data_IF_906085266996
#
_entry.id   IF_906085266996
#
_cell.length_a   1.000
_cell.length_b   1.000
_cell.length_c   1.000
_cell.angle_alpha   90.00
_cell.angle_beta   90.00
_cell.angle_gamma   90.00
#
_symmetry.space_group_name_H-M   'P 1'
#
loop_
_entity.id
_entity.type
_entity.pdbx_description
1 polymer ?
#
# COMPACT_ATOMS: atom_id res chain seq x y z
N UNK A 1 -3.56 28.69 5.20
CA UNK A 1 -3.37 27.21 4.44
C UNK A 1 -2.93 26.04 5.46
N UNK A 2 -3.96 25.41 5.71
CA UNK A 2 -3.25 24.06 6.43
C UNK A 2 -2.74 23.27 5.85
N UNK A 3 -1.57 22.63 6.12
CA UNK A 3 -0.13 22.23 5.48
C UNK A 3 -1.02 20.37 5.22
N UNK A 4 -0.87 19.52 4.62
CA UNK A 4 -1.63 18.26 4.02
C UNK A 4 -0.23 17.46 4.24
N UNK A 5 -0.73 16.48 5.30
CA UNK A 5 -0.12 14.94 5.29
C UNK A 5 -0.90 13.93 4.99
N UNK A 6 -0.03 12.70 4.60
CA UNK A 6 -1.06 11.58 4.14
C UNK A 6 -0.34 10.52 5.27
N UNK A 7 -0.70 10.32 6.53
CA UNK A 7 -1.04 9.22 7.65
C UNK A 7 -1.88 8.25 7.13
N UNK A 8 -3.15 8.02 6.80
CA UNK A 8 -4.33 7.57 6.88
C UNK A 8 -4.93 7.66 5.43
N UNK A 9 -5.02 5.87 4.63
CA UNK A 9 -5.55 6.50 3.50
C UNK A 9 -6.91 7.43 3.13
N UNK A 10 -7.37 7.53 4.71
CA UNK A 10 -8.76 8.06 4.25
C UNK A 10 -8.72 10.10 4.40
N UNK A 11 -7.47 10.21 4.69
CA UNK A 11 -6.58 11.60 4.60
C UNK A 11 -7.20 12.24 3.69
N UNK A 12 -7.34 11.25 1.79
CA UNK A 12 -7.85 12.36 0.99
C UNK A 12 -8.94 11.49 0.37
N UNK A 13 -9.83 12.54 0.01
CA UNK A 13 -10.80 12.79 -0.59
C UNK A 13 -11.10 11.90 -1.47
N UNK A 14 -12.32 10.81 -2.24
CA UNK A 14 -12.42 9.91 -3.20
C UNK A 14 -11.82 10.87 -4.13
N UNK A 15 -12.08 12.59 -4.87
CA UNK A 15 -11.57 13.42 -5.48
C UNK A 15 -10.26 13.44 -5.75
N UNK A 16 -9.48 13.46 -4.66
CA UNK A 16 -8.20 13.72 -4.58
C UNK A 16 -7.15 12.68 -4.31
N UNK A 17 -7.96 11.45 -3.56
CA UNK A 17 -7.40 10.06 -4.49
C UNK A 17 -7.85 9.63 -6.15
N UNK A 18 -8.40 9.96 -6.74
CA UNK A 18 -8.68 9.84 -8.18
C UNK A 18 -7.24 10.82 -9.04
N UNK A 19 -7.12 11.78 -8.49
CA UNK A 19 -6.37 13.07 -8.70
C UNK A 19 -4.90 12.64 -8.71
N UNK A 20 -4.78 11.66 -7.40
CA UNK A 20 -3.36 11.01 -6.99
C UNK A 20 -2.87 9.69 -8.34
N UNK A 21 -4.20 9.12 -8.55
CA UNK A 21 -4.14 8.17 -9.51
C UNK A 21 -3.81 8.63 -11.13
N UNK A 22 -4.41 9.83 -10.97
CA UNK A 22 -4.58 10.24 -12.60
C UNK A 22 -3.14 10.82 -12.82
N UNK A 23 -2.55 11.38 -11.87
CA UNK A 23 -1.52 12.25 -11.81
C UNK A 23 -0.53 10.81 -11.97
N UNK A 24 0.03 9.48 -10.78
CA UNK A 24 0.79 8.37 -11.12
C UNK A 24 1.09 8.04 -12.81
N UNK A 25 -0.35 7.61 -13.20
CA UNK A 25 -0.60 7.55 -14.54
C UNK A 25 0.16 8.13 -15.62
N UNK A 26 -0.24 9.41 -15.61
CA UNK A 26 0.65 10.75 -16.12
C UNK A 26 2.12 10.42 -16.03
N UNK A 27 2.67 10.32 -14.78
CA UNK A 27 4.17 9.95 -14.60
C UNK A 27 4.36 8.59 -15.24
N UNK A 28 3.70 7.54 -15.29
CA UNK A 28 4.00 6.35 -15.80
C UNK A 28 3.85 6.64 -17.55
N UNK A 29 3.24 7.33 -18.16
CA UNK A 29 3.17 7.24 -19.63
C UNK A 29 4.40 8.21 -19.94
N UNK A 30 4.93 9.49 -19.16
CA UNK A 30 5.86 10.48 -19.39
C UNK A 30 6.70 10.72 -18.60
N UNK A 31 7.56 9.56 -18.45
CA UNK A 31 8.46 9.66 -16.80
C UNK A 31 9.88 11.09 -17.18
N UNK A 32 9.75 11.23 -18.74
CA UNK A 32 10.95 12.48 -18.88
C UNK A 32 10.44 13.96 -18.57
N UNK A 33 9.22 14.10 -18.62
CA UNK A 33 8.02 15.06 -18.32
C UNK A 33 8.75 15.90 -17.30
N UNK A 34 8.50 14.91 -15.82
CA UNK A 34 8.76 15.09 -14.74
C UNK A 34 10.39 14.60 -14.14
N UNK A 35 10.92 14.26 -14.86
CA UNK A 35 12.55 14.20 -14.47
C UNK A 35 13.50 15.34 -13.76
N UNK A 36 12.59 16.58 -14.06
CA UNK A 36 13.27 17.84 -13.12
C UNK A 36 12.27 18.93 -12.46
N UNK A 37 10.68 18.11 -12.37
CA UNK A 37 9.68 18.96 -11.52
C UNK A 37 9.97 18.94 -10.10
N UNK A 38 11.11 18.33 -9.56
CA UNK A 38 11.28 17.97 -7.88
C UNK A 38 12.66 19.35 -7.66
N UNK A 39 13.66 19.66 -8.76
CA UNK A 39 15.05 19.91 -9.11
C UNK A 39 15.04 20.67 -7.41
N UNK A 40 16.45 20.29 -6.72
CA UNK A 40 15.83 21.01 -5.40
C UNK A 40 15.83 20.37 -4.37
N UNK A 41 14.69 19.76 -4.56
CA UNK A 41 13.75 19.58 -3.20
C UNK A 41 13.99 18.02 -2.72
N UNK A 42 14.30 18.00 -1.23
CA UNK A 42 14.87 16.69 -0.96
C UNK A 42 13.87 16.09 0.16
N UNK A 43 13.91 14.69 0.01
CA UNK A 43 12.63 13.80 0.69
C UNK A 43 13.99 13.50 2.30
N UNK A 44 13.22 13.51 3.74
CA UNK A 44 14.23 12.39 4.15
C UNK A 44 13.01 11.23 4.61
N UNK A 45 13.69 10.13 4.35
CA UNK A 45 13.33 8.36 4.42
C UNK A 45 14.19 8.08 6.45
N UNK A 46 12.67 8.27 7.04
CA UNK A 46 13.15 8.23 8.54
C UNK A 46 12.69 6.73 8.62
N UNK A 47 13.62 5.76 8.53
CA UNK A 47 13.16 4.37 8.73
C UNK A 47 13.57 3.72 9.95
N UNK A 48 12.27 3.89 10.99
CA UNK A 48 12.88 3.20 12.56
C UNK A 48 13.09 1.58 12.26
N UNK A 49 12.32 1.19 11.66
CA UNK A 49 12.37 -0.36 11.10
C UNK A 49 12.72 -0.84 9.71
N UNK A 50 13.71 -1.92 9.22
CA UNK A 50 13.79 -2.51 8.09
C UNK A 50 12.40 -2.43 7.27
N UNK A 51 12.64 -1.82 5.99
CA UNK A 51 12.11 -1.70 4.88
C UNK A 51 12.88 -1.76 3.77
N UNK A 52 13.66 -2.35 2.90
CA UNK A 52 14.38 -1.88 1.83
C UNK A 52 12.81 -1.72 0.65
N UNK A 53 11.98 -2.47 0.13
CA UNK A 53 11.26 -1.97 -0.76
C UNK A 53 11.18 -0.88 -0.69
N UNK A 54 10.05 -0.52 0.27
CA UNK A 54 9.46 0.67 0.75
C UNK A 54 10.15 2.15 0.87
N UNK A 55 11.64 2.09 1.95
CA UNK A 55 12.71 2.97 1.32
C UNK A 55 13.68 3.01 0.16
N UNK A 56 13.70 2.60 -0.60
CA UNK A 56 14.47 2.47 -1.85
C UNK A 56 13.51 3.59 -2.60
N UNK A 57 11.95 2.56 -2.80
CA UNK A 57 10.85 3.06 -3.43
C UNK A 57 10.84 4.75 -3.57
N UNK A 58 10.37 5.19 -2.25
CA UNK A 58 10.46 6.69 -1.92
C UNK A 58 12.05 7.57 -2.24
N UNK A 59 13.19 6.85 -1.47
CA UNK A 59 14.59 7.75 -2.84
C UNK A 59 14.38 7.75 -3.63
N UNK A 60 14.14 6.19 -4.72
CA UNK A 60 14.04 6.17 -6.24
C UNK A 60 12.62 6.72 -6.85
N UNK A 61 11.42 7.48 -6.08
CA UNK A 61 10.67 8.60 -6.44
C UNK A 61 11.52 9.53 -7.02
N UNK A 62 11.74 10.55 -5.71
CA UNK A 62 12.36 11.94 -5.55
C UNK A 62 13.64 11.61 -6.39
N UNK A 63 14.30 10.87 -6.66
CA UNK A 63 15.61 11.42 -7.21
C UNK A 63 14.98 11.27 -9.14
N UNK A 64 13.75 10.33 -9.30
CA UNK A 64 13.41 10.46 -10.70
C UNK A 64 12.84 11.96 -11.21
N UNK A 65 12.04 12.38 -9.93
CA UNK A 65 11.90 13.99 -9.91
C UNK A 65 12.70 15.19 -10.52
N UNK A 66 14.20 14.71 -10.04
CA UNK A 66 15.26 15.35 -9.87
C UNK A 66 15.45 15.86 -8.62
N UNK A 67 15.05 15.62 -7.81
CA UNK A 67 14.99 15.75 -6.22
C UNK A 67 16.30 15.17 -5.62
N UNK A 68 16.33 15.07 -4.38
CA UNK A 68 17.55 14.22 -3.45
C UNK A 68 16.93 13.90 -2.57
N UNK A 69 17.97 12.51 -1.41
CA UNK A 69 17.31 11.83 -0.74
C UNK A 69 18.08 11.85 0.37
N UNK A 70 17.86 12.28 1.57
CA UNK A 70 19.02 11.48 2.95
C UNK A 70 18.05 11.19 4.06
N UNK A 71 18.34 10.22 5.10
CA UNK A 71 17.42 9.67 5.63
C UNK A 71 18.82 8.45 6.96
N UNK A 72 17.57 7.51 7.13
CA UNK A 72 18.67 6.24 7.99
C UNK A 72 17.53 5.32 8.25
N UNK A 73 18.10 4.00 7.95
CA UNK A 73 17.79 2.46 8.21
C UNK A 73 17.32 2.47 9.50
N UNK A 74 16.53 1.47 10.27
CA UNK A 74 16.88 1.19 11.73
C UNK A 74 17.45 2.15 12.97
N UNK A 75 16.75 2.34 13.64
CA UNK A 75 16.58 2.99 15.21
C UNK A 75 17.83 3.25 16.01
N UNK A 76 18.80 2.23 15.46
CA UNK A 76 20.25 2.56 16.14
C UNK A 76 20.87 3.27 15.28
N UNK A 77 20.58 3.50 14.57
CA UNK A 77 21.44 4.66 13.37
C UNK A 77 21.00 6.00 13.94
N UNK A 78 20.16 6.04 14.93
CA UNK A 78 19.35 7.85 14.72
C UNK A 78 19.35 7.88 16.39
N UNK A 79 19.11 9.10 16.55
CA UNK A 79 19.45 9.45 17.78
C UNK A 79 18.44 9.10 19.21
N UNK A 80 17.40 8.22 18.05
CA UNK A 80 16.35 7.81 19.21
C UNK A 80 17.10 6.89 20.30
N UNK A 81 18.19 6.58 19.91
CA UNK A 81 19.37 5.35 20.99
C UNK A 81 20.05 6.86 22.33
N UNK A 82 19.93 7.79 21.62
CA UNK A 82 20.12 8.46 22.73
C UNK A 82 18.77 9.60 23.76
N UNK A 83 17.63 8.61 23.49
CA UNK A 83 16.19 9.39 24.00
C UNK A 83 15.43 10.48 23.18
N UNK A 84 15.73 10.75 21.65
CA UNK A 84 15.17 11.58 21.28
C UNK A 84 13.89 11.34 21.06
N UNK A 85 12.98 12.07 20.95
CA UNK A 85 11.58 11.87 20.66
C UNK A 85 10.97 11.94 18.98
N UNK A 86 10.35 11.55 18.57
CA UNK A 86 9.63 11.30 17.24
C UNK A 86 9.29 12.61 16.70
N UNK A 87 8.52 13.98 17.73
CA UNK A 87 8.88 15.05 17.86
C UNK A 87 9.78 16.11 17.93
N UNK A 88 10.31 15.69 18.42
CA UNK A 88 11.87 16.59 18.04
C UNK A 88 12.80 16.01 16.98
N UNK A 89 12.61 14.93 16.49
CA UNK A 89 13.32 14.65 15.33
C UNK A 89 12.44 14.87 14.02
N UNK A 90 11.22 15.21 13.97
CA UNK A 90 10.23 15.54 13.15
C UNK A 90 10.59 17.44 12.45
N UNK A 91 10.98 18.08 13.89
CA UNK A 91 11.04 19.37 14.06
C UNK A 91 12.91 19.39 13.73
N UNK A 92 13.28 18.95 14.23
CA UNK A 92 14.99 18.53 13.03
C UNK A 92 15.10 18.57 12.05
N UNK A 93 14.53 17.56 11.62
CA UNK A 93 14.47 17.05 10.27
C UNK A 93 14.11 17.60 8.70
N UNK A 94 13.00 18.65 9.69
CA UNK A 94 11.78 19.50 8.95
C UNK A 94 12.86 20.77 8.60
N UNK A 95 14.07 21.05 9.02
CA UNK A 95 15.33 21.71 8.77
C UNK A 95 16.09 21.28 7.57
N UNK A 96 16.22 20.50 7.67
CA UNK A 96 16.92 19.85 6.59
C UNK A 96 16.59 19.11 5.16
N UNK A 97 14.63 18.78 5.12
CA UNK A 97 14.14 18.54 4.53
C UNK A 97 12.75 19.00 3.53
N UNK A 98 12.32 18.61 2.90
CA UNK A 98 10.92 19.62 2.16
C UNK A 98 10.07 18.93 2.20
N UNK A 99 9.87 17.14 2.59
CA UNK A 99 9.10 16.35 2.91
C UNK A 99 9.31 14.98 3.48
N UNK A 100 9.12 14.71 4.38
CA UNK A 100 9.25 13.04 5.58
C UNK A 100 8.49 11.88 4.64
N UNK A 101 9.23 11.05 4.81
CA UNK A 101 8.79 9.65 4.94
C UNK A 101 8.98 9.15 6.11
N UNK A 102 8.16 8.58 7.06
CA UNK A 102 8.33 8.05 8.41
C UNK A 102 8.15 6.40 8.31
N UNK A 103 8.58 5.15 8.85
CA UNK A 103 8.02 4.09 9.07
C UNK A 103 8.90 3.89 10.72
N UNK A 104 7.49 3.15 11.00
CA UNK A 104 7.41 3.60 12.74
C UNK A 104 6.58 1.83 13.22
N UNK A 105 7.87 1.36 14.21
CA UNK A 105 7.35 0.21 14.71
C UNK A 105 6.02 1.17 15.95
N UNK A 106 5.99 1.93 16.23
CA UNK A 106 4.64 2.14 16.89
C UNK A 106 3.66 2.57 16.23
N UNK A 107 2.73 2.21 16.62
CA UNK A 107 1.61 3.19 15.90
C UNK A 107 1.30 4.50 16.34
N UNK A 108 0.87 5.23 15.48
CA UNK A 108 0.61 6.60 15.77
C UNK A 108 1.61 7.41 15.57
N UNK A 109 3.01 7.02 15.37
CA UNK A 109 4.62 8.04 15.47
C UNK A 109 4.65 8.41 14.20
N UNK A 110 3.76 7.99 13.04
CA UNK A 110 3.77 9.18 11.67
C UNK A 110 2.65 10.27 12.45
N UNK A 111 1.88 9.94 13.00
CA UNK A 111 0.72 11.42 13.11
C UNK A 111 1.49 12.08 14.37
N UNK A 112 2.36 11.68 14.99
CA UNK A 112 2.97 12.30 16.02
C UNK A 112 4.08 13.01 15.21
N UNK A 113 4.46 12.79 13.95
CA UNK A 113 5.88 13.32 13.92
C UNK A 113 4.76 14.66 12.73
N UNK A 114 4.20 14.59 12.33
CA UNK A 114 3.11 15.51 11.82
C UNK A 114 2.39 16.59 12.37
N UNK A 115 2.42 16.43 13.60
CA UNK A 115 1.77 16.88 14.54
C UNK A 115 3.10 18.58 14.58
N UNK A 116 4.56 17.62 14.95
CA UNK A 116 5.27 18.84 14.87
C UNK A 116 6.30 19.51 13.76
N UNK A 117 6.03 18.49 12.78
CA UNK A 117 6.93 18.69 11.40
C UNK A 117 6.47 19.99 11.23
N UNK A 118 7.36 20.51 10.04
CA UNK A 118 6.75 22.31 9.19
C UNK A 118 6.73 21.86 8.06
N UNK A 119 7.17 20.31 7.70
CA UNK A 119 6.88 20.11 6.42
C UNK A 119 6.13 18.78 5.96
N UNK A 120 5.75 18.49 5.23
CA UNK A 120 4.49 17.01 4.68
C UNK A 120 5.50 16.07 5.10
N UNK A 121 4.42 15.39 6.31
CA UNK A 121 4.71 13.77 6.33
C UNK A 121 3.85 12.65 5.62
N UNK A 122 4.87 11.60 5.23
CA UNK A 122 3.86 10.61 4.79
C UNK A 122 3.65 9.35 5.73
N UNK A 123 3.46 8.55 6.23
CA UNK A 123 3.02 7.05 6.66
C UNK A 123 3.69 6.17 6.04
N UNK A 124 4.97 6.06 6.38
CA UNK A 124 5.89 4.78 5.27
C UNK A 124 5.20 3.50 5.82
N UNK A 125 4.73 3.40 7.07
CA UNK A 125 4.11 1.68 7.54
C UNK A 125 4.41 2.36 9.35
N UNK A 126 3.27 2.00 10.00
CA UNK A 126 3.46 2.19 11.57
C UNK A 126 2.44 0.88 12.61
N UNK A 127 3.38 0.18 12.56
CA UNK A 127 3.48 -1.16 12.90
C UNK A 127 2.18 -1.85 12.39
N UNK A 128 1.22 -2.33 13.20
CA UNK A 128 0.72 -3.15 12.42
C UNK A 128 -1.24 -2.37 11.86
N UNK A 129 -0.68 -0.95 11.87
CA UNK A 129 -2.24 0.25 12.08
C UNK A 129 -2.61 0.70 10.26
N UNK A 130 -1.50 1.29 10.04
CA UNK A 130 -1.53 1.72 8.31
C UNK A 130 -0.38 1.47 8.07
N UNK A 131 -1.02 1.73 6.40
CA UNK A 131 -0.15 1.49 5.37
C UNK A 131 -0.60 2.85 4.13
N UNK A 132 -0.68 3.79 3.42
CA UNK A 132 -1.42 4.15 2.90
C UNK A 132 -0.76 4.28 1.48
N UNK A 133 0.35 4.14 1.32
CA UNK A 133 0.93 4.15 0.06
C UNK A 133 0.75 3.07 -0.59
N UNK A 134 0.98 1.61 0.54
CA UNK A 134 0.16 0.29 -0.63
C UNK A 134 -1.09 0.85 -1.09
N UNK A 135 -2.18 0.85 0.07
CA UNK A 135 -3.53 0.74 -0.54
C UNK A 135 -3.06 1.66 -1.67
N UNK A 136 -3.11 3.02 -2.37
CA UNK A 136 -2.66 3.33 -3.23
C UNK A 136 -2.06 2.75 -4.42
N UNK A 137 -1.34 2.52 -4.37
CA UNK A 137 -0.41 1.58 -5.14
C UNK A 137 -1.49 -0.15 -5.58
N UNK A 138 -2.08 -0.24 -5.12
CA UNK A 138 -3.23 -1.29 -5.26
C UNK A 138 -4.31 -0.98 -5.73
N UNK A 139 -4.96 -0.02 -5.59
CA UNK A 139 -5.58 1.15 -5.89
C UNK A 139 -5.26 1.26 -7.70
N UNK A 140 -4.48 2.17 -7.91
CA UNK A 140 -3.37 1.96 -9.38
C UNK A 140 -3.63 0.89 -10.07
N UNK A 141 -2.78 -0.09 -9.70
CA UNK A 141 -2.53 -1.48 -10.16
C UNK A 141 -4.50 -2.02 -10.53
N UNK A 142 -5.27 -2.36 -9.94
CA UNK A 142 -6.68 -2.83 -10.14
C UNK A 142 -7.26 -1.50 -10.71
N UNK A 143 -7.56 -0.29 -11.00
CA UNK A 143 -7.26 0.53 -11.90
C UNK A 143 -7.17 0.44 -13.48
N UNK A 144 -5.79 -0.07 -13.80
CA UNK A 144 -5.21 -0.02 -15.15
C UNK A 144 -5.09 -1.76 -15.49
N UNK A 145 -5.55 -2.29 -14.24
CA UNK A 145 -5.96 -4.03 -15.01
C UNK A 145 -7.44 -4.19 -15.49
N UNK A 146 -8.28 -3.46 -14.42
CA UNK A 146 -9.91 -3.92 -14.95
C UNK A 146 -10.55 -2.29 -15.81
N UNK A 147 -9.70 -0.96 -15.87
CA UNK A 147 -10.23 0.11 -16.14
C UNK A 147 -11.27 0.73 -14.79
N UNK A 148 -11.53 0.09 -14.47
CA UNK A 148 -12.39 1.55 -12.91
C UNK A 148 -12.17 0.26 -11.89
N UNK A 149 -12.86 1.24 -11.03
CA UNK A 149 -12.74 0.46 -8.86
C UNK A 149 -14.02 0.26 -8.55
N UNK A 150 -14.85 0.37 -9.17
CA UNK A 150 -16.63 -0.17 -8.94
C UNK A 150 -17.39 -1.61 -9.74
N UNK A 151 -18.11 -1.54 -9.38
CA UNK A 151 -18.68 -3.31 -9.81
C UNK A 151 -17.62 -4.32 -9.88
N UNK A 152 -16.79 -4.74 -9.05
CA UNK A 152 -16.00 -5.88 -8.93
C UNK A 152 -16.10 -6.43 -7.85
N UNK A 153 -15.56 -8.00 -8.01
CA UNK A 153 -15.44 -9.17 -6.90
C UNK A 153 -14.26 -9.34 -6.85
N UNK A 154 -14.07 -9.03 -5.44
CA UNK A 154 -12.46 -9.11 -5.02
C UNK A 154 -12.60 -9.87 -4.20
N UNK A 155 -11.54 -11.06 -4.04
CA UNK A 155 -11.15 -12.26 -3.28
C UNK A 155 -9.52 -12.07 -2.63
N UNK A 156 -9.42 -11.85 -1.36
CA UNK A 156 -8.52 -11.89 -0.31
C UNK A 156 -8.00 -13.31 0.37
N UNK A 157 -7.03 -13.73 -0.10
CA UNK A 157 -6.53 -15.15 0.32
C UNK A 157 -5.35 -14.81 1.36
N UNK A 158 -5.34 -15.57 2.24
CA UNK A 158 -4.39 -15.95 3.37
C UNK A 158 -4.63 -15.29 4.33
N UNK A 159 -3.81 -14.83 5.01
CA UNK A 159 -3.92 -14.05 6.70
C UNK A 159 -5.11 -12.94 6.64
N UNK A 160 -6.29 -12.88 6.76
CA UNK A 160 -6.53 -12.06 6.88
C UNK A 160 -6.86 -11.29 8.09
N UNK A 161 -6.68 -11.72 9.54
CA UNK A 161 -7.06 -11.50 10.61
C UNK A 161 -6.18 -10.28 10.91
N UNK A 162 -4.37 -10.73 10.63
CA UNK A 162 -3.47 -9.35 10.85
C UNK A 162 -3.05 -8.81 9.57
N UNK A 163 -3.53 -8.65 8.46
CA UNK A 163 -3.07 -8.28 7.66
C UNK A 163 -3.42 -6.79 6.99
N UNK A 164 -3.01 -5.93 7.61
CA UNK A 164 -3.45 -4.30 7.65
C UNK A 164 -3.78 -4.03 6.02
N UNK A 165 -2.63 -4.40 4.88
CA UNK A 165 -3.13 -4.15 3.35
C UNK A 165 -4.27 -4.41 3.10
N UNK A 166 -4.67 -5.35 3.39
CA UNK A 166 -6.25 -6.29 3.22
C UNK A 166 -7.36 -4.97 3.80
N UNK A 167 -7.23 -4.80 5.28
CA UNK A 167 -8.01 -4.15 5.96
C UNK A 167 -8.56 -2.27 5.79
N UNK A 168 -7.19 -2.44 4.57
CA UNK A 168 -6.71 -0.54 4.53
C UNK A 168 -7.91 -0.51 2.99
N UNK A 169 -7.20 -1.43 1.89
CA UNK A 169 -8.13 -1.75 0.32
C UNK A 169 -9.59 -1.30 0.75
N UNK A 170 -9.61 -2.71 1.56
CA UNK A 170 -10.91 -2.78 1.66
C UNK A 170 -12.13 -1.32 2.37
N UNK A 171 -11.36 -0.79 3.13
CA UNK A 171 -11.90 0.70 3.37
C UNK A 171 -11.87 1.48 2.61
N UNK A 172 -11.19 1.19 1.70
CA UNK A 172 -10.78 2.19 0.31
C UNK A 172 -12.13 1.48 -0.82
N UNK A 173 -11.98 0.32 -0.87
CA UNK A 173 -12.78 -0.55 -1.94
C UNK A 173 -14.37 -0.06 -1.73
N UNK A 174 -14.45 0.27 -0.56
CA UNK A 174 -16.12 -0.11 -0.38
C UNK A 174 -16.27 1.76 -0.81
N UNK A 175 -15.76 2.33 -0.82
CA UNK A 175 -16.21 4.29 -1.37
C UNK A 175 -16.60 3.84 -2.64
N UNK A 176 -16.33 2.94 -3.56
CA UNK A 176 -16.72 2.85 -5.00
C UNK A 176 -17.78 1.53 -4.88
N UNK A 177 -19.24 2.12 -5.29
CA UNK A 177 -20.21 1.57 -5.93
C UNK A 177 -20.13 -0.08 -6.00
N UNK A 178 -20.70 -0.79 -5.68
CA UNK A 178 -21.35 -2.06 -6.47
C UNK A 178 -19.71 -3.44 -5.63
N UNK A 179 -18.87 -3.10 -5.55
CA UNK A 179 -17.78 -4.22 -4.54
C UNK A 179 -18.48 -5.05 -4.24
N UNK A 180 -18.37 -6.37 -4.53
CA UNK A 180 -18.38 -7.42 -3.68
C UNK A 180 -17.12 -8.05 -3.25
N UNK A 181 -17.09 -8.71 -2.37
CA UNK A 181 -15.93 -9.22 -1.00
C UNK A 181 -15.67 -10.70 -1.26
N UNK A 182 -15.01 -11.61 -1.32
CA UNK A 182 -15.05 -12.77 -0.79
C UNK A 182 -13.40 -13.10 -0.08
N UNK A 183 -13.42 -13.24 1.41
CA UNK A 183 -12.77 -13.66 2.16
C UNK A 183 -12.16 -14.69 2.52
N UNK A 184 -10.66 -15.38 1.84
CA UNK A 184 -10.76 -16.93 1.78
C UNK A 184 -9.44 -17.23 2.82
N UNK A 185 -10.15 -17.54 3.70
CA UNK A 185 -8.71 -18.24 4.90
C UNK A 185 -9.19 -19.25 5.52
N UNK A 186 -8.03 -20.10 6.36
CA UNK A 186 -9.17 -20.65 7.29
C UNK A 186 -9.40 -19.92 8.71
N UNK A 187 -10.24 -20.70 9.08
CA UNK A 187 -11.02 -19.87 10.48
C UNK A 187 -10.03 -19.22 11.46
N UNK A 188 -8.73 -19.85 11.64
CA UNK A 188 -7.89 -18.81 12.40
C UNK A 188 -7.30 -17.91 12.12
N UNK A 189 -7.56 -17.34 10.64
CA UNK A 189 -7.20 -15.85 10.35
C UNK A 189 -8.03 -15.32 9.81
N UNK A 190 -9.40 -15.70 9.90
CA UNK A 190 -10.45 -15.19 9.10
C UNK A 190 -10.15 -13.15 8.90
N UNK A 191 -10.88 -12.63 8.33
CA UNK A 191 -11.38 -11.51 8.73
C UNK A 191 -11.90 -11.10 9.91
N UNK A 192 -11.11 -9.87 10.91
CA UNK A 192 -11.81 -9.28 11.98
C UNK A 192 -13.50 -9.01 11.83
N UNK A 193 -13.78 -9.49 13.35
CA UNK A 193 -15.40 -8.63 12.95
C UNK A 193 -15.19 -7.07 12.97
N UNK A 194 -14.43 -6.32 13.91
CA UNK A 194 -14.53 -4.55 13.51
C UNK A 194 -14.33 -4.50 11.95
N UNK A 195 -13.85 -5.30 10.99
CA UNK A 195 -13.76 -4.82 9.48
C UNK A 195 -15.45 -5.00 9.26
N UNK A 196 -16.28 -6.36 9.12
CA UNK A 196 -17.49 -6.47 9.26
C UNK A 196 -18.20 -5.19 9.59
N UNK A 197 -17.84 -5.22 10.76
CA UNK A 197 -19.71 -3.89 11.61
C UNK A 197 -19.27 -2.69 10.98
N UNK A 198 -18.17 -2.25 11.16
CA UNK A 198 -17.37 -1.34 11.17
C UNK A 198 -17.49 -0.47 9.75
N UNK A 199 -17.10 -1.60 8.58
CA UNK A 199 -17.10 -1.01 7.17
C UNK A 199 -17.73 -1.92 6.28
N UNK A 200 -17.95 -2.91 5.97
CA UNK A 200 -18.53 -3.72 5.79
C UNK A 200 -20.03 -3.60 5.68
N UNK A 201 -20.64 -3.68 6.64
CA UNK A 201 -22.28 -3.53 7.41
C UNK A 201 -22.43 -1.79 6.69
N UNK A 202 -21.80 -1.17 7.23
CA UNK A 202 -22.31 0.00 7.33
C UNK A 202 -22.28 0.75 5.82
N UNK A 203 -21.53 0.27 5.07
CA UNK A 203 -21.64 0.48 3.48
C UNK A 203 -22.46 -0.07 2.42
N UNK A 204 -23.37 -1.31 3.14
CA UNK A 204 -24.41 -2.05 2.64
C UNK A 204 -23.49 -3.19 1.37
N UNK A 205 -22.76 -3.27 2.44
CA UNK A 205 -21.41 -4.13 1.15
C UNK A 205 -21.74 -5.89 1.09
N UNK A 206 -22.03 -6.30 -0.05
CA UNK A 206 -21.63 -7.77 -0.54
C UNK A 206 -20.60 -8.42 0.49
N UNK A 207 -20.44 -9.02 1.03
CA UNK A 207 -19.29 -10.07 1.43
C UNK A 207 -19.25 -11.62 1.87
N UNK A 208 -18.98 -12.21 1.37
CA UNK A 208 -18.95 -13.83 1.99
C UNK A 208 -17.49 -14.42 2.30
N UNK A 209 -17.17 -14.86 3.18
CA UNK A 209 -16.50 -15.60 4.41
C UNK A 209 -16.30 -17.52 3.74
N UNK A 210 -15.37 -17.13 3.07
CA UNK A 210 -14.95 -18.70 2.98
C UNK A 210 -13.71 -19.28 3.43
N UNK A 211 -13.38 -20.92 2.55
CA UNK A 211 -12.43 -21.56 3.27
C UNK A 211 -11.60 -22.03 1.87
N UNK A 212 -12.32 -22.03 0.58
CA UNK A 212 -11.83 -23.05 -0.15
C UNK A 212 -11.52 -21.81 -1.35
N UNK A 213 -10.22 -21.71 -1.33
CA UNK A 213 -9.79 -20.54 -2.87
C UNK A 213 -9.99 -21.46 -4.22
N UNK A 214 -10.22 -22.46 -4.41
CA UNK A 214 -10.40 -22.97 -5.44
C UNK A 214 -12.12 -22.99 -6.07
N UNK A 215 -12.92 -23.02 -4.89
CA UNK A 215 -14.13 -23.18 -5.48
C UNK A 215 -14.30 -21.73 -5.69
N UNK A 216 -13.15 -20.69 -5.28
CA UNK A 216 -14.00 -19.24 -5.03
C UNK A 216 -13.26 -18.54 -6.10
N UNK A 217 -12.34 -18.90 -7.03
CA UNK A 217 -11.68 -18.28 -7.82
C UNK A 217 -12.36 -18.21 -9.34
N UNK A 218 -13.85 -18.73 -9.19
CA UNK A 218 -13.94 -18.68 -11.04
C UNK A 218 -14.74 -17.36 -10.76
N UNK A 219 -15.02 -17.41 -9.45
CA UNK A 219 -16.26 -16.01 -9.24
C UNK A 219 -15.79 -14.19 -9.12
N UNK A 220 -14.11 -14.27 -9.19
CA UNK A 220 -13.61 -13.09 -9.11
C UNK A 220 -12.87 -12.90 -10.04
N UNK A 221 -13.46 -11.35 -10.25
CA UNK A 221 -12.49 -10.35 -11.02
C UNK A 221 -11.30 -10.30 -10.51
N UNK A 222 -11.02 -10.09 -9.24
CA UNK A 222 -9.33 -10.09 -8.62
C UNK A 222 -9.48 -10.92 -7.62
N UNK A 223 -7.67 -10.91 -7.58
CA UNK A 223 -7.39 -12.10 -6.33
C UNK A 223 -6.10 -11.14 -5.94
N UNK A 224 -6.01 -11.19 -4.34
CA UNK A 224 -5.21 -10.29 -3.71
C UNK A 224 -4.69 -11.43 -2.50
N UNK A 225 -3.81 -11.87 -3.03
CA UNK A 225 -2.99 -12.81 -2.48
C UNK A 225 -2.40 -11.98 -0.75
N UNK A 226 -2.30 -12.59 -0.12
CA UNK A 226 -1.24 -12.18 1.49
C UNK A 226 -0.37 -13.53 2.12
N UNK A 227 0.43 -13.30 2.72
CA UNK A 227 1.70 -14.36 2.91
C UNK A 227 0.77 -14.54 4.25
N UNK A 228 1.29 -16.28 4.48
CA UNK A 228 0.18 -17.05 5.73
C UNK A 228 1.66 -16.72 6.97
N UNK A 229 1.99 -15.64 8.15
CA UNK A 229 2.81 -15.43 8.65
C UNK A 229 3.29 -16.43 9.87
N UNK A 230 3.93 -17.43 9.58
CA UNK A 230 4.61 -18.27 10.38
C UNK A 230 4.46 -17.64 12.02
N UNK A 231 4.76 -16.70 12.52
CA UNK A 231 4.83 -15.99 13.71
C UNK A 231 3.38 -15.59 14.25
N UNK A 232 2.64 -16.06 13.55
CA UNK A 232 1.28 -15.91 14.40
C UNK A 232 0.13 -16.77 14.48
N UNK A 233 1.17 -17.95 14.02
CA UNK A 233 0.47 -18.79 15.15
C UNK A 233 1.28 -19.77 16.67
N UNK A 234 0.07 -20.14 17.20
CA UNK A 234 0.85 -20.21 18.69
C UNK A 234 1.48 -21.93 18.52
N UNK A 235 1.22 -22.77 18.09
CA UNK A 235 1.85 -23.73 17.36
C UNK A 235 2.56 -23.91 16.23
N UNK A 236 3.47 -24.80 15.49
CA UNK A 236 4.13 -25.18 14.34
C UNK A 236 3.51 -26.28 13.62
N UNK A 237 2.51 -27.11 14.45
CA UNK A 237 1.58 -28.03 14.07
C UNK A 237 0.36 -27.56 12.94
N UNK A 238 -0.25 -26.80 13.33
CA UNK A 238 -1.37 -25.31 13.08
C UNK A 238 -0.76 -25.14 11.73
N UNK A 239 0.38 -24.21 11.56
CA UNK A 239 1.25 -23.47 10.84
C UNK A 239 1.57 -24.36 9.57
N UNK A 240 1.83 -25.41 9.86
CA UNK A 240 3.07 -26.82 8.66
C UNK A 240 1.45 -27.33 7.89
N UNK A 241 0.02 -27.25 8.70
CA UNK A 241 -1.00 -27.65 8.58
C UNK A 241 -1.55 -27.25 7.28
N UNK A 242 -1.35 -25.16 7.60
CA UNK A 242 -2.04 -24.26 6.84
C UNK A 242 -1.73 -23.67 6.23
N UNK A 243 -0.37 -23.28 5.72
CA UNK A 243 0.45 -23.23 5.09
C UNK A 243 0.97 -23.76 3.62
N UNK A 244 -0.21 -24.67 3.15
CA UNK A 244 0.03 -25.18 2.07
C UNK A 244 -1.39 -25.34 1.37
N UNK A 245 -2.22 -24.97 2.18
CA UNK A 245 -3.72 -24.90 1.14
C UNK A 245 -3.66 -23.98 0.78
N UNK A 246 -3.07 -22.99 0.99
CA UNK A 246 -3.65 -21.45 0.27
C UNK A 246 -2.41 -21.10 -0.98
N UNK A 247 -1.67 -22.09 -1.46
CA UNK A 247 -0.61 -21.87 -2.35
C UNK A 247 -1.39 -21.68 -3.96
N UNK A 248 -0.99 -20.34 -4.59
CA UNK A 248 -1.52 -20.15 -5.61
C UNK A 248 -0.99 -20.86 -6.76
N UNK A 249 -1.23 -21.90 -7.37
CA UNK A 249 0.25 -22.20 -8.72
C UNK A 249 -0.66 -22.07 -10.15
N UNK A 250 -0.12 -22.33 -11.10
CA UNK A 250 -0.45 -22.10 -12.40
C UNK A 250 -1.71 -23.39 -12.29
N UNK A 251 -1.70 -24.59 -12.10
CA UNK A 251 -2.52 -25.47 -12.09
C UNK A 251 -4.10 -25.25 -11.39
N UNK A 252 -4.29 -24.06 -10.36
CA UNK A 252 -4.99 -23.31 -9.53
C UNK A 252 -5.85 -22.32 -10.58
N UNK A 253 -4.87 -21.47 -10.98
CA UNK A 253 -5.19 -20.23 -11.50
C UNK A 253 -5.67 -20.30 -12.86
N UNK A 254 -5.92 -21.78 -13.71
CA UNK A 254 -6.67 -21.97 -14.94
C UNK A 254 -8.07 -22.10 -14.47
N UNK A 255 -8.50 -22.08 -13.10
CA UNK A 255 -10.19 -22.20 -12.76
C UNK A 255 -10.25 -20.77 -12.55
N UNK A 256 -9.17 -19.86 -12.44
CA UNK A 256 -9.79 -18.63 -12.64
C UNK A 256 -10.39 -17.92 -13.71
N UNK A 257 -10.81 -16.62 -14.25
CA UNK A 257 -10.79 -15.55 -15.28
C UNK A 257 -10.03 -15.33 -15.89
N UNK A 258 -9.81 -15.50 -17.15
CA UNK A 258 -8.35 -14.83 -18.40
C UNK A 258 -8.29 -14.07 -18.01
N UNK A 259 -8.53 -12.37 -17.10
CA UNK A 259 -8.19 -11.71 -17.15
C UNK A 259 -7.93 -10.99 -16.05
N UNK A 260 -8.22 -12.11 -14.68
CA UNK A 260 -7.77 -12.05 -13.05
C UNK A 260 -6.45 -11.54 -12.86
N UNK A 261 -6.13 -10.19 -12.57
CA UNK A 261 -5.32 -9.69 -11.96
C UNK A 261 -5.23 -11.11 -10.48
N UNK A 262 -3.67 -10.99 -10.34
CA UNK A 262 -3.49 -11.49 -8.94
C UNK A 262 -2.41 -10.46 -8.41
N UNK A 263 -2.69 -9.78 -7.29
CA UNK A 263 -2.02 -8.79 -6.87
C UNK A 263 -1.51 -9.33 -5.33
N UNK A 264 -0.17 -8.62 -5.13
CA UNK A 264 0.13 -9.37 -3.68
C UNK A 264 1.12 -8.26 -3.21
N UNK A 265 0.99 -7.59 -2.05
CA UNK A 265 2.24 -6.64 -1.15
C UNK A 265 3.47 -6.97 -0.99
N UNK A 266 3.63 -8.29 -1.47
CA UNK A 266 5.28 -8.78 -1.28
C UNK A 266 5.80 -8.16 -0.06
N UNK A 267 6.57 -9.03 0.57
CA UNK A 267 7.76 -10.46 0.45
C UNK A 267 6.43 -11.63 0.41
N UNK A 268 6.48 -12.40 -1.00
CA UNK A 268 5.70 -13.66 -0.81
C UNK A 268 6.63 -14.48 -0.37
N UNK A 269 6.39 -15.61 0.25
CA UNK A 269 7.69 -16.86 0.66
C UNK A 269 7.17 -17.89 -0.35
N UNK A 270 5.99 -18.43 -0.16
CA UNK A 270 5.37 -19.46 -1.20
C UNK A 270 4.13 -19.73 -1.65
N UNK A 271 2.98 -18.85 -1.18
CA UNK A 271 1.80 -18.81 -1.56
C UNK A 271 1.37 -18.58 -2.33
N UNK A 272 2.51 -17.75 -3.65
CA UNK A 272 2.45 -17.82 -4.68
C UNK A 272 3.51 -18.72 -5.19
N UNK A 273 3.27 -20.21 -6.07
CA UNK A 273 4.00 -20.34 -6.49
C UNK A 273 4.97 -19.92 -8.03
N UNK A 274 5.94 -20.14 -8.24
CA UNK A 274 7.15 -19.41 -9.63
C UNK A 274 6.68 -19.39 -10.63
N UNK A 275 5.97 -20.51 -11.06
CA UNK A 275 5.16 -20.82 -12.08
C UNK A 275 4.11 -20.10 -12.83
N UNK A 276 3.40 -19.11 -11.43
CA UNK A 276 2.38 -18.21 -11.96
C UNK A 276 3.41 -16.54 -12.37
N UNK A 277 4.35 -16.26 -12.04
CA UNK A 277 5.04 -15.15 -12.55
C UNK A 277 4.88 -15.30 -13.88
N UNK A 278 4.99 -16.10 -14.97
CA UNK A 278 4.91 -15.52 -16.53
C UNK A 278 3.89 -15.56 -16.87
N UNK A 279 2.64 -15.92 -16.20
CA UNK A 279 1.02 -15.77 -16.65
C UNK A 279 0.47 -14.35 -16.54
N UNK A 280 0.25 -13.80 -17.74
CA UNK A 280 0.07 -12.57 -17.84
C UNK A 280 -0.76 -11.82 -16.74
N UNK A 281 -1.70 -12.77 -15.92
CA UNK A 281 -2.40 -12.12 -14.88
C UNK A 281 -1.10 -11.71 -13.35
N UNK A 282 -0.55 -11.69 -13.50
CA UNK A 282 0.67 -11.89 -12.24
C UNK A 282 0.35 -10.52 -12.08
N UNK A 283 0.34 -9.36 -11.17
CA UNK A 283 0.41 -8.19 -11.24
C UNK A 283 1.06 -7.97 -10.32
N UNK A 284 1.48 -8.56 -9.30
CA UNK A 284 2.31 -8.07 -8.07
C UNK A 284 3.77 -7.82 -8.20
N UNK A 285 4.74 -7.51 -9.64
CA UNK A 285 5.34 -6.69 -9.71
C UNK A 285 5.11 -5.49 -10.40
N UNK A 286 4.42 -5.51 -11.23
CA UNK A 286 3.71 -4.27 -11.67
C UNK A 286 2.85 -3.08 -10.24
N UNK A 287 2.62 -4.09 -9.66
CA UNK A 287 2.51 -3.11 -8.03
C UNK A 287 3.90 -2.37 -7.64
N UNK A 288 4.89 -3.06 -7.76
CA UNK A 288 6.69 -2.56 -7.23
C UNK A 288 6.59 -1.60 -8.07
N UNK A 289 6.43 -1.33 -9.73
CA UNK A 289 6.77 -0.22 -10.52
C UNK A 289 5.71 0.64 -10.01
N UNK A 290 4.37 0.57 -9.73
CA UNK A 290 3.44 1.58 -9.81
C UNK A 290 3.81 2.45 -8.09
N UNK A 291 4.35 1.55 -7.64
CA UNK A 291 4.70 2.32 -6.03
C UNK A 291 5.47 3.33 -6.36
N UNK A 292 6.65 3.19 -7.16
CA UNK A 292 7.32 4.51 -7.52
C UNK A 292 6.24 5.49 -8.18
N UNK A 293 5.70 4.84 -8.85
CA UNK A 293 4.90 6.63 -9.61
C UNK A 293 3.62 7.38 -8.75
N UNK A 294 3.14 6.03 -7.60
CA UNK A 294 2.54 6.45 -6.53
C UNK A 294 3.59 7.52 -5.68
N UNK A 295 4.55 7.26 -5.32
CA UNK A 295 5.03 8.10 -4.75
C UNK A 295 6.04 9.03 -5.29
N UNK A 296 5.87 9.07 -6.65
CA UNK A 296 5.93 10.59 -7.25
C UNK A 296 5.13 11.69 -6.87
N UNK A 297 3.99 10.79 -7.80
CA UNK A 297 2.72 11.64 -7.40
C UNK A 297 2.51 11.84 -6.07
N UNK A 298 2.68 11.82 -4.91
CA UNK A 298 2.11 11.91 -3.66
C UNK A 298 3.40 13.43 -3.21
N UNK A 299 4.79 13.35 -3.81
CA UNK A 299 5.58 14.03 -3.19
C UNK A 299 5.26 14.94 -4.10
N UNK A 300 4.69 15.12 -5.11
CA UNK A 300 4.17 16.65 -5.73
C UNK A 300 3.32 17.15 -5.60
N UNK A 301 2.40 15.96 -5.49
CA UNK A 301 0.86 16.44 -4.83
C UNK A 301 1.04 17.47 -3.52
N UNK A 302 1.82 16.51 -2.54
CA UNK A 302 2.39 17.33 -0.80
C UNK A 302 3.13 18.35 -0.90
N UNK A 303 3.91 18.09 -1.90
CA UNK A 303 4.72 20.32 -2.22
C UNK A 303 3.95 20.83 -3.18
N UNK A 304 3.41 20.44 -3.56
CA UNK A 304 2.13 21.59 -4.46
C UNK A 304 3.35 21.75 -5.53
N UNK A 305 3.60 20.51 -6.33
CA UNK A 305 4.56 20.91 -7.31
C UNK A 305 3.34 21.01 -8.53
N UNK A 306 3.41 21.53 -9.89
CA UNK A 306 1.96 21.82 -10.63
C UNK A 306 2.72 20.57 -11.56
N UNK A 307 1.70 20.12 -12.05
CA UNK A 307 1.79 18.63 -13.24
C UNK A 307 2.22 19.79 -14.54
N UNK A 308 2.85 19.61 -15.40
CA UNK A 308 3.63 19.99 -16.37
C UNK A 308 2.83 20.25 -17.39
N UNK A 309 2.29 19.14 -17.50
CA UNK A 309 0.95 18.47 -18.48
C UNK A 309 0.14 19.25 -18.63
N UNK A 310 -0.58 19.61 -17.33
CA UNK A 310 -2.27 20.08 -17.17
C UNK A 310 -1.53 21.69 -16.64
N UNK A 311 -0.90 21.99 -16.20
CA UNK A 311 -0.19 23.37 -15.21
C UNK A 311 -1.16 23.65 -13.56
N UNK A 312 -1.65 22.60 -13.01
CA UNK A 312 -2.24 22.54 -12.26
C UNK A 312 -1.82 21.41 -11.09
N UNK A 313 -2.06 21.93 -9.49
CA UNK A 313 -1.85 21.02 -8.44
C UNK A 313 -2.29 20.21 -8.18
N UNK A 314 -2.15 19.21 -7.61
CA UNK A 314 -3.07 18.06 -7.37
C UNK A 314 -3.97 18.05 -6.11
N UNK A 315 -3.59 19.19 -5.45
CA UNK A 315 -4.18 18.79 -3.82
C UNK A 315 -4.53 20.61 -3.48
#
# INVERSE_FOLDING_TARGET
>A
LVMRHLIDPLDFTLEETTKVLDLADRIAENPEVYSHVADGKKIATLFYEPSTRTRLSFESAMLSLGGKALGFAGAEQSSATKGETVADTARVVSCYADIIAMRHPKEGAPLRASMYATVPVINAGDGGHNHPTQTLIDLMTIRQRKGHLDHLTVGFCGDLKFGRTVHSLVNSLVRHPGNEFYFISPEELKIPDYVIEETLKPNHSFYKEVTSLEETLPKLDILYMTRVQKERFFNEEDYVRLKDTYILNREKLNLAQPDMPVLHPLPRVDEIASDVDQDPRAAYFDQVQNGKYIRMALIMALLEIPDPLTGRTVL
#
